data_IF_671653689003
#
_entry.id   IF_671653689003
#
_cell.length_a   1.000
_cell.length_b   1.000
_cell.length_c   1.000
_cell.angle_alpha   90.00
_cell.angle_beta   90.00
_cell.angle_gamma   90.00
#
_symmetry.space_group_name_H-M   'P 1'
#
loop_
_entity.id
_entity.type
_entity.pdbx_description
1 polymer ?
#
# COMPACT_ATOMS: atom_id res chain seq x y z
N UNK A 1 -11.64 52.80 17.67
CA UNK A 1 -11.58 52.02 19.07
C UNK A 1 -11.66 50.39 18.47
N UNK A 2 -10.40 50.22 17.73
CA UNK A 2 -10.60 48.51 17.49
C UNK A 2 -8.79 47.99 17.33
N UNK A 3 -8.42 46.94 18.59
CA UNK A 3 -7.48 47.06 18.95
C UNK A 3 -6.87 45.35 17.24
N UNK A 4 -5.23 46.00 17.25
CA UNK A 4 -4.84 45.43 16.72
C UNK A 4 -3.75 44.04 17.13
N UNK A 5 -3.96 42.86 17.24
CA UNK A 5 -2.90 42.27 17.89
C UNK A 5 -1.93 41.80 17.01
N UNK A 6 -0.91 42.21 17.35
CA UNK A 6 0.72 41.89 16.60
C UNK A 6 1.45 41.35 17.39
N UNK A 7 2.14 40.11 17.32
CA UNK A 7 2.45 39.42 17.71
C UNK A 7 3.61 39.50 17.16
N UNK A 8 5.17 39.57 18.27
CA UNK A 8 6.36 39.85 17.47
C UNK A 8 7.15 38.68 17.91
N UNK A 9 7.92 38.54 17.08
CA UNK A 9 9.14 37.22 16.73
C UNK A 9 10.14 37.93 18.28
N UNK A 10 10.71 36.58 19.02
CA UNK A 10 11.76 36.71 19.47
C UNK A 10 12.42 35.28 19.40
N UNK A 11 13.16 34.93 19.18
CA UNK A 11 14.58 35.47 19.65
C UNK A 11 15.03 33.95 20.38
N UNK A 12 15.91 33.02 19.50
CA UNK A 12 16.25 31.48 20.03
C UNK A 12 17.67 31.63 21.03
N UNK A 13 17.76 32.04 22.10
CA UNK A 13 18.79 31.96 22.97
C UNK A 13 19.91 30.46 22.95
N UNK A 14 20.74 30.63 23.16
CA UNK A 14 21.53 29.51 23.30
C UNK A 14 21.46 28.95 25.12
N UNK A 15 21.03 27.97 25.40
CA UNK A 15 21.36 27.85 26.66
C UNK A 15 20.97 26.49 27.48
N UNK A 16 22.43 25.95 27.73
CA UNK A 16 22.51 25.17 28.71
C UNK A 16 22.21 23.57 28.91
N UNK A 17 22.95 22.44 29.08
CA UNK A 17 22.71 21.16 29.32
C UNK A 17 22.17 21.52 30.60
N UNK A 18 21.23 20.24 30.67
CA UNK A 18 20.49 19.55 31.88
C UNK A 18 20.34 18.38 32.06
N UNK A 19 20.73 17.86 32.62
CA UNK A 19 20.60 16.51 33.58
C UNK A 19 19.87 15.51 32.81
N UNK A 20 21.10 14.46 32.96
CA UNK A 20 21.02 13.03 32.77
C UNK A 20 20.10 12.87 33.85
N UNK A 21 18.80 12.08 33.79
CA UNK A 21 17.82 11.90 35.07
C UNK A 21 18.09 9.89 34.88
N UNK A 22 19.17 9.80 35.42
CA UNK A 22 18.98 8.13 36.21
C UNK A 22 18.19 7.81 36.50
N UNK A 23 17.53 6.84 36.50
CA UNK A 23 16.53 6.01 37.39
C UNK A 23 16.89 4.85 37.69
N UNK A 24 17.47 5.18 38.83
CA UNK A 24 17.90 4.03 39.83
C UNK A 24 16.71 2.97 40.37
N UNK A 25 16.74 1.69 39.96
CA UNK A 25 15.75 1.06 40.23
C UNK A 25 16.44 0.03 41.51
N UNK A 26 16.64 0.25 42.56
CA UNK A 26 16.67 -0.33 44.06
C UNK A 26 16.03 -1.83 43.96
N UNK A 27 16.85 -2.82 44.43
CA UNK A 27 16.40 -3.90 44.98
C UNK A 27 15.56 -3.79 46.27
N UNK A 28 14.87 -4.30 46.75
CA UNK A 28 14.37 -4.73 47.85
C UNK A 28 14.11 -5.89 48.17
N UNK A 29 14.75 -6.61 49.12
CA UNK A 29 15.02 -6.93 49.85
C UNK A 29 13.46 -7.22 50.65
N UNK A 30 13.97 -9.18 51.10
CA UNK A 30 13.33 -9.54 52.54
C UNK A 30 11.77 -9.61 52.73
N UNK A 31 11.46 -11.07 52.27
CA UNK A 31 10.56 -12.02 53.63
C UNK A 31 11.18 -11.73 54.70
N UNK A 32 10.06 -11.04 56.25
CA UNK A 32 9.77 -12.70 56.57
C UNK A 32 7.91 -12.80 56.90
N UNK A 33 8.07 -13.84 57.61
CA UNK A 33 7.10 -14.00 58.40
C UNK A 33 5.53 -13.71 58.38
N UNK A 34 4.27 -14.57 57.82
CA UNK A 34 3.37 -14.80 58.68
C UNK A 34 2.55 -15.62 58.39
N UNK A 35 2.43 -16.88 59.58
CA UNK A 35 1.75 -18.00 59.62
C UNK A 35 0.37 -17.89 59.92
N UNK A 36 -0.68 -17.95 58.92
CA UNK A 36 -2.14 -17.85 59.13
C UNK A 36 -2.79 -19.57 59.69
N UNK A 37 -2.29 -19.28 61.03
CA UNK A 37 -3.22 -20.47 62.11
C UNK A 37 -4.67 -20.08 61.45
N UNK A 38 -5.09 -21.18 60.94
CA UNK A 38 -6.69 -21.64 61.06
C UNK A 38 -6.63 -22.19 62.28
N UNK A 39 -8.00 -21.74 63.24
CA UNK A 39 -8.14 -22.33 64.86
C UNK A 39 -8.70 -24.09 64.49
N UNK A 40 -8.16 -24.44 65.56
CA UNK A 40 -8.68 -26.40 65.46
C UNK A 40 -10.28 -26.49 65.92
N UNK A 41 -11.28 -26.16 65.46
CA UNK A 41 -11.87 -26.63 66.05
C UNK A 41 -12.41 -27.93 66.17
N UNK A 42 -12.11 -28.28 67.52
CA UNK A 42 -12.92 -29.71 68.13
C UNK A 42 -13.56 -30.64 68.01
N UNK A 43 -14.02 -31.51 67.03
CA UNK A 43 -14.48 -33.00 67.60
C UNK A 43 -16.34 -32.71 68.19
N UNK A 44 -16.76 -33.09 67.30
CA UNK A 44 -18.14 -33.88 67.11
C UNK A 44 -18.14 -34.83 66.61
N UNK A 45 -17.97 -36.18 67.35
CA UNK A 45 -18.18 -37.88 66.76
C UNK A 45 -19.79 -37.65 66.78
N UNK A 46 -20.36 -37.37 65.77
CA UNK A 46 -21.68 -38.13 65.54
C UNK A 46 -21.89 -39.45 64.54
N UNK A 47 -22.09 -40.52 64.50
CA UNK A 47 -21.89 -41.51 64.28
C UNK A 47 -22.30 -41.79 62.54
N UNK A 48 -21.40 -43.08 61.72
CA UNK A 48 -22.07 -43.25 60.61
C UNK A 48 -23.31 -43.68 60.84
N UNK A 49 -24.14 -43.30 59.71
CA UNK A 49 -25.18 -43.73 58.98
C UNK A 49 -24.57 -44.46 57.69
N UNK A 50 -24.50 -45.91 58.04
CA UNK A 50 -24.63 -46.67 57.29
C UNK A 50 -24.15 -46.06 55.68
N UNK A 51 -23.26 -46.06 55.08
CA UNK A 51 -22.73 -45.94 53.61
C UNK A 51 -23.81 -46.55 52.39
N UNK A 52 -24.66 -46.31 52.35
CA UNK A 52 -25.75 -46.05 51.39
C UNK A 52 -24.91 -45.39 50.24
N UNK A 53 -24.39 -47.19 49.35
CA UNK A 53 -24.13 -46.78 48.30
C UNK A 53 -25.07 -46.23 47.30
N UNK A 54 -24.99 -44.85 46.34
CA UNK A 54 -25.99 -43.96 45.89
C UNK A 54 -25.13 -44.58 44.68
N UNK A 55 -26.11 -45.56 44.32
CA UNK A 55 -25.61 -45.53 42.78
C UNK A 55 -25.46 -43.97 42.10
N UNK A 56 -24.60 -44.11 40.98
CA UNK A 56 -24.55 -43.10 40.03
C UNK A 56 -26.03 -43.25 39.20
N UNK A 57 -26.65 -42.09 39.38
CA UNK A 57 -28.06 -42.12 38.59
C UNK A 57 -27.38 -41.81 37.01
N UNK A 58 -27.81 -42.75 35.76
CA UNK A 58 -27.71 -42.59 34.51
C UNK A 58 -27.72 -41.18 34.27
N UNK A 59 -29.03 -40.61 35.23
CA UNK A 59 -29.20 -39.35 34.30
C UNK A 59 -27.74 -38.22 34.47
N UNK A 60 -27.03 -38.65 35.73
CA UNK A 60 -25.93 -37.77 36.07
C UNK A 60 -24.87 -38.01 35.02
N UNK A 61 -24.46 -39.31 34.66
CA UNK A 61 -23.70 -39.42 33.45
C UNK A 61 -24.20 -38.99 32.08
N UNK A 62 -25.57 -38.78 31.79
CA UNK A 62 -25.94 -38.28 30.09
C UNK A 62 -25.68 -36.60 30.66
N UNK A 63 -26.09 -35.71 31.95
CA UNK A 63 -25.53 -34.38 31.97
C UNK A 63 -23.91 -34.32 31.89
N UNK A 64 -23.33 -35.18 32.29
CA UNK A 64 -22.10 -35.15 32.28
C UNK A 64 -21.39 -35.36 30.66
N UNK A 65 -21.85 -36.34 30.42
CA UNK A 65 -21.43 -36.21 29.13
C UNK A 65 -21.57 -35.34 28.18
N UNK A 66 -23.09 -34.82 27.90
CA UNK A 66 -23.91 -33.67 27.74
C UNK A 66 -23.26 -32.16 27.85
N UNK A 67 -22.62 -32.05 29.07
CA UNK A 67 -21.77 -30.84 29.46
C UNK A 67 -19.83 -31.03 28.59
N UNK A 68 -19.54 -32.38 29.01
CA UNK A 68 -18.42 -32.76 28.10
C UNK A 68 -18.46 -32.34 26.73
N UNK A 69 -19.25 -32.84 25.62
CA UNK A 69 -19.76 -32.68 24.42
C UNK A 69 -19.54 -30.97 24.12
N UNK A 70 -20.59 -30.69 24.91
CA UNK A 70 -20.75 -29.08 25.03
C UNK A 70 -19.03 -28.40 24.50
N UNK A 71 -18.77 -28.67 26.08
CA UNK A 71 -17.38 -28.26 25.94
C UNK A 71 -16.04 -28.04 25.22
N UNK A 72 -16.43 -29.63 24.57
CA UNK A 72 -15.66 -29.87 23.62
C UNK A 72 -15.74 -29.35 22.22
N UNK A 73 -16.99 -29.13 21.93
CA UNK A 73 -17.30 -28.19 20.68
C UNK A 73 -17.17 -27.12 20.90
N UNK A 74 -17.33 -26.38 21.92
CA UNK A 74 -17.22 -25.25 22.31
C UNK A 74 -15.51 -24.48 22.19
N UNK A 75 -14.49 -25.50 22.23
CA UNK A 75 -13.24 -25.28 22.32
C UNK A 75 -12.72 -25.49 20.52
N UNK A 76 -13.51 -26.81 20.23
CA UNK A 76 -12.98 -26.69 18.73
C UNK A 76 -13.94 -25.39 18.00
N UNK A 77 -14.78 -24.95 18.01
CA UNK A 77 -15.26 -23.90 17.16
C UNK A 77 -13.98 -22.76 17.40
N UNK A 78 -12.86 -22.52 18.26
CA UNK A 78 -12.17 -21.59 18.90
C UNK A 78 -11.00 -21.83 18.01
N UNK A 79 -10.64 -22.58 17.55
CA UNK A 79 -9.34 -23.22 16.75
C UNK A 79 -9.36 -22.43 15.08
N UNK A 80 -10.76 -22.66 14.53
CA UNK A 80 -10.32 -22.13 13.31
C UNK A 80 -10.21 -20.56 13.41
N UNK A 81 -10.62 -19.66 14.27
CA UNK A 81 -10.85 -18.34 14.48
C UNK A 81 -9.73 -17.81 15.44
N UNK A 82 -8.84 -18.54 16.12
CA UNK A 82 -7.13 -18.72 16.80
C UNK A 82 -6.39 -18.81 15.67
N UNK A 83 -6.84 -19.78 14.85
CA UNK A 83 -5.86 -19.79 13.69
C UNK A 83 -5.68 -18.51 12.57
N UNK A 84 -6.81 -18.36 12.32
CA UNK A 84 -7.30 -17.07 11.52
C UNK A 84 -6.61 -15.61 11.66
N UNK A 85 -6.43 -15.20 13.50
CA UNK A 85 -5.89 -14.40 13.97
C UNK A 85 -4.43 -14.76 14.19
N UNK A 86 -4.21 -15.39 14.33
CA UNK A 86 -2.85 -16.15 14.39
C UNK A 86 -1.77 -15.64 12.83
N UNK A 87 -2.61 -16.21 11.52
CA UNK A 87 -1.98 -16.03 10.59
C UNK A 87 -2.27 -14.50 10.37
N UNK A 88 -3.39 -13.84 11.00
CA UNK A 88 -3.30 -11.81 10.50
C UNK A 88 -1.81 -11.93 11.31
N UNK A 89 -2.22 -12.14 12.39
CA UNK A 89 -0.92 -11.48 13.44
C UNK A 89 0.60 -11.55 12.38
N UNK A 90 0.79 -12.69 12.16
CA UNK A 90 1.65 -13.16 11.35
C UNK A 90 2.10 -12.14 10.23
N UNK A 91 0.82 -11.68 9.64
CA UNK A 91 1.61 -10.92 8.41
C UNK A 91 1.42 -9.20 8.56
N UNK A 92 1.12 -9.03 9.92
CA UNK A 92 1.20 -7.53 10.37
C UNK A 92 2.48 -7.55 10.88
N UNK A 93 3.17 -8.42 11.34
CA UNK A 93 4.55 -8.14 12.06
C UNK A 93 5.47 -8.29 10.86
N UNK A 94 5.10 -8.82 10.13
CA UNK A 94 6.34 -9.35 8.06
C UNK A 94 5.98 -7.74 8.02
N UNK A 95 4.81 -7.28 7.90
CA UNK A 95 4.72 -6.00 7.24
C UNK A 95 6.05 -5.06 8.26
N UNK A 96 5.52 -5.04 9.47
CA UNK A 96 6.23 -4.09 10.13
C UNK A 96 7.34 -3.97 10.60
N UNK A 97 8.26 -5.31 10.16
CA UNK A 97 9.53 -5.14 9.95
C UNK A 97 9.90 -5.09 8.43
N UNK A 98 9.08 -5.27 7.12
CA UNK A 98 9.65 -5.11 5.88
C UNK A 98 9.66 -3.95 5.44
N UNK A 99 8.85 -3.06 5.94
CA UNK A 99 8.57 -1.54 5.61
C UNK A 99 9.53 -0.92 5.89
N UNK A 100 9.91 -0.82 7.23
CA UNK A 100 11.60 -0.35 7.19
C UNK A 100 12.45 -0.63 6.26
N UNK A 101 12.86 -2.14 5.81
CA UNK A 101 13.85 -2.20 5.46
C UNK A 101 13.68 -1.81 3.77
N UNK A 102 12.42 -1.75 3.37
CA UNK A 102 12.27 -1.23 1.85
C UNK A 102 12.48 0.47 1.53
N UNK A 103 12.04 0.91 3.08
CA UNK A 103 12.68 2.27 2.73
C UNK A 103 14.10 2.45 3.15
N UNK A 104 14.55 1.48 3.55
CA UNK A 104 16.53 1.24 3.40
C UNK A 104 16.72 1.43 2.01
N UNK A 105 15.86 0.35 1.83
CA UNK A 105 16.31 0.14 0.46
C UNK A 105 16.20 1.07 -0.96
N UNK A 106 15.05 1.38 -0.36
CA UNK A 106 14.87 2.89 -1.53
C UNK A 106 15.57 4.09 -1.48
N UNK A 107 16.24 4.37 -0.47
CA UNK A 107 17.30 4.94 0.33
C UNK A 107 18.69 4.56 -0.35
N UNK A 108 19.40 3.78 -0.18
CA UNK A 108 20.75 3.24 0.03
C UNK A 108 21.21 2.78 -1.54
N UNK A 109 20.42 2.35 -2.51
CA UNK A 109 20.09 2.47 -3.80
C UNK A 109 19.67 3.63 -4.82
N UNK A 110 19.36 4.75 -3.87
CA UNK A 110 19.08 5.67 -4.70
C UNK A 110 18.30 6.06 -5.27
N UNK A 111 17.56 4.86 -5.26
CA UNK A 111 15.60 4.76 -5.81
C UNK A 111 15.10 6.31 -5.81
N UNK A 112 15.66 7.17 -4.82
CA UNK A 112 14.24 8.54 -4.81
C UNK A 112 15.26 9.10 -5.18
N UNK A 113 16.45 9.00 -6.77
CA UNK A 113 16.90 9.82 -7.24
C UNK A 113 16.38 10.24 -8.76
N UNK A 114 15.58 11.52 -8.59
CA UNK A 114 14.83 11.59 -10.15
C UNK A 114 15.57 11.35 -11.39
N UNK A 115 17.20 11.40 -11.04
CA UNK A 115 17.83 11.35 -12.34
C UNK A 115 17.41 9.89 -12.59
N UNK A 116 17.48 8.80 -12.18
CA UNK A 116 17.66 7.46 -12.04
C UNK A 116 16.11 7.31 -12.60
N UNK A 117 15.10 7.64 -12.43
CA UNK A 117 13.94 7.55 -13.24
C UNK A 117 13.50 6.99 -14.47
N UNK A 118 12.90 6.35 -14.70
CA UNK A 118 12.98 6.08 -16.21
C UNK A 118 11.21 5.55 -16.32
N UNK A 119 10.76 6.63 -17.50
CA UNK A 119 8.91 5.66 -17.86
C UNK A 119 9.33 6.05 -19.50
N UNK A 120 8.36 4.75 -19.89
CA UNK A 120 8.34 4.95 -21.48
C UNK A 120 7.02 5.89 -21.68
N UNK A 121 6.97 6.46 -23.19
CA UNK A 121 6.07 7.43 -23.63
C UNK A 121 5.00 7.01 -23.96
N UNK A 122 3.94 7.74 -24.04
CA UNK A 122 2.25 7.25 -24.82
C UNK A 122 2.68 6.32 -25.89
N UNK A 123 1.85 5.48 -26.70
CA UNK A 123 2.49 4.54 -27.63
C UNK A 123 2.19 5.18 -29.15
N UNK A 124 1.46 6.09 -28.97
CA UNK A 124 0.73 6.87 -30.35
C UNK A 124 1.49 8.81 -30.30
N UNK A 125 3.18 8.71 -30.00
CA UNK A 125 4.06 9.67 -29.68
C UNK A 125 5.06 9.13 -31.05
N UNK A 126 4.15 9.07 -32.31
CA UNK A 126 4.89 8.62 -33.49
C UNK A 126 6.17 9.90 -34.09
N UNK A 127 7.19 9.30 -33.48
CA UNK A 127 8.59 10.10 -33.25
C UNK A 127 9.15 9.78 -34.95
N UNK A 128 7.85 10.42 -35.90
CA UNK A 128 7.95 10.39 -37.45
C UNK A 128 9.11 11.87 -37.48
N UNK A 129 9.48 12.80 -36.97
CA UNK A 129 10.06 14.04 -36.85
C UNK A 129 11.33 13.43 -36.71
N UNK A 130 12.08 12.40 -35.79
CA UNK A 130 12.96 12.18 -35.09
C UNK A 130 13.98 11.08 -36.24
N UNK A 131 13.43 11.07 -37.22
CA UNK A 131 14.33 9.59 -37.57
C UNK A 131 14.25 8.61 -37.33
N UNK A 132 13.70 8.40 -35.87
CA UNK A 132 14.09 7.04 -35.24
C UNK A 132 12.84 5.79 -35.29
N UNK A 133 13.44 4.97 -35.81
CA UNK A 133 12.42 3.69 -36.30
C UNK A 133 12.04 3.04 -35.18
N UNK A 134 10.66 2.54 -35.36
CA UNK A 134 9.76 2.21 -34.35
C UNK A 134 9.69 0.91 -33.37
N UNK A 135 10.65 0.35 -33.30
CA UNK A 135 10.65 -0.53 -32.70
C UNK A 135 11.82 -0.67 -31.29
N UNK A 136 11.96 0.55 -30.51
CA UNK A 136 12.74 0.40 -29.68
C UNK A 136 12.07 0.86 -28.25
N UNK A 137 11.38 -0.15 -27.35
CA UNK A 137 11.36 0.09 -25.89
C UNK A 137 12.54 1.09 -25.51
N UNK A 138 12.06 2.68 -25.60
CA UNK A 138 12.89 3.56 -25.37
C UNK A 138 12.21 4.50 -24.30
N UNK A 139 13.05 4.41 -22.73
CA UNK A 139 12.30 4.83 -21.83
C UNK A 139 12.89 6.30 -21.98
N UNK A 140 12.44 7.39 -21.54
CA UNK A 140 12.66 8.29 -21.06
C UNK A 140 13.20 8.70 -19.82
N UNK A 141 14.16 9.36 -19.60
CA UNK A 141 14.72 9.95 -17.93
C UNK A 141 13.69 10.54 -17.85
N UNK A 142 13.25 10.97 -16.61
CA UNK A 142 11.95 11.79 -16.13
C UNK A 142 12.76 13.36 -16.54
N UNK A 143 14.05 13.37 -16.43
CA UNK A 143 14.59 14.51 -16.68
C UNK A 143 15.76 14.21 -17.89
N UNK A 144 15.72 15.66 -18.91
CA UNK A 144 16.38 15.40 -19.75
C UNK A 144 17.54 17.07 -19.66
N UNK A 145 18.48 16.62 -19.16
CA UNK A 145 19.82 17.69 -18.08
C UNK A 145 20.11 18.59 -19.68
N UNK A 146 19.33 19.18 -20.71
CA UNK A 146 19.27 20.44 -21.46
C UNK A 146 18.35 20.93 -21.88
N UNK A 147 17.17 20.74 -21.41
CA UNK A 147 15.90 21.19 -21.40
C UNK A 147 14.98 21.87 -20.12
N UNK A 148 14.11 23.33 -20.70
CA UNK A 148 14.08 23.69 -19.77
C UNK A 148 12.84 22.99 -18.26
N UNK A 149 13.01 24.35 -17.33
CA UNK A 149 12.27 23.89 -16.24
C UNK A 149 10.76 23.17 -16.69
N UNK A 150 10.22 22.11 -15.80
CA UNK A 150 8.99 21.59 -15.53
C UNK A 150 7.72 23.04 -15.37
N UNK A 151 8.11 23.99 -16.29
CA UNK A 151 7.08 25.18 -15.62
C UNK A 151 5.53 24.81 -16.23
N UNK A 152 5.10 23.85 -15.95
CA UNK A 152 3.40 23.39 -16.39
C UNK A 152 2.47 23.41 -15.60
N UNK A 153 1.38 24.10 -15.36
CA UNK A 153 0.64 24.29 -14.66
C UNK A 153 -0.70 23.26 -15.02
N UNK A 154 -1.38 21.58 -14.01
CA UNK A 154 -1.72 21.48 -14.27
C UNK A 154 -3.15 21.46 -15.82
N UNK A 155 -3.38 22.58 -16.45
CA UNK A 155 -3.89 22.54 -17.55
C UNK A 155 -2.80 23.05 -18.84
N UNK A 156 -1.87 23.35 -18.83
CA UNK A 156 -0.73 22.92 -19.70
C UNK A 156 -1.27 22.25 -21.14
N UNK A 157 -1.37 22.57 -22.61
CA UNK A 157 -1.62 21.63 -23.88
C UNK A 157 -0.22 20.77 -24.04
N UNK A 158 0.70 20.66 -22.72
CA UNK A 158 2.17 20.42 -23.64
C UNK A 158 1.95 18.63 -23.77
N UNK A 159 2.09 18.27 -24.82
CA UNK A 159 1.76 17.05 -25.23
C UNK A 159 2.75 15.73 -23.96
N UNK A 160 3.55 16.34 -23.25
CA UNK A 160 4.61 15.92 -22.37
C UNK A 160 4.51 15.67 -21.02
N UNK A 161 3.51 15.48 -20.04
CA UNK A 161 3.71 15.37 -19.01
C UNK A 161 4.50 14.81 -18.08
N UNK A 162 5.50 14.66 -16.55
CA UNK A 162 5.89 13.83 -16.34
C UNK A 162 5.03 13.38 -15.53
N UNK A 163 3.83 13.99 -15.12
CA UNK A 163 2.70 13.69 -13.88
C UNK A 163 2.57 14.29 -12.93
N UNK A 164 1.79 14.18 -11.78
CA UNK A 164 1.87 14.83 -10.44
C UNK A 164 2.03 13.97 -9.18
N UNK A 165 2.15 12.40 -9.84
CA UNK A 165 2.69 11.92 -8.79
C UNK A 165 3.58 10.74 -9.52
N UNK A 166 4.22 9.94 -9.19
CA UNK A 166 5.11 9.14 -9.15
C UNK A 166 5.20 7.75 -8.24
N UNK A 167 4.75 6.55 -9.56
CA UNK A 167 4.70 5.39 -8.76
C UNK A 167 6.19 4.18 -9.18
N UNK A 168 6.73 3.94 -8.21
CA UNK A 168 7.88 3.34 -8.09
C UNK A 168 7.74 1.65 -8.52
N UNK A 169 7.70 1.22 -9.65
CA UNK A 169 7.27 -0.44 -9.51
C UNK A 169 7.68 -0.73 -10.76
N UNK A 170 9.16 -1.13 -10.58
CA UNK A 170 10.63 -2.08 -11.19
C UNK A 170 9.74 -3.27 -11.48
N UNK A 171 9.40 -3.96 -10.94
CA UNK A 171 8.98 -5.45 -11.49
C UNK A 171 7.50 -5.39 -12.15
N UNK A 172 6.26 -4.39 -12.22
CA UNK A 172 5.45 -4.11 -12.84
C UNK A 172 5.73 -3.69 -13.97
N UNK A 173 6.48 -2.83 -14.30
CA UNK A 173 7.54 -1.97 -15.49
C UNK A 173 7.88 -3.24 -16.16
N UNK A 174 8.84 -3.92 -15.55
CA UNK A 174 9.66 -5.27 -16.29
C UNK A 174 8.88 -6.13 -16.92
N UNK A 175 7.42 -6.47 -16.27
CA UNK A 175 6.77 -7.73 -16.79
C UNK A 175 6.07 -6.75 -17.78
N UNK A 176 5.91 -5.34 -17.82
CA UNK A 176 4.54 -4.77 -18.65
C UNK A 176 5.59 -4.76 -20.10
N UNK A 177 6.83 -4.53 -19.70
CA UNK A 177 7.79 -4.34 -21.14
C UNK A 177 7.94 -5.84 -21.75
N UNK A 178 7.96 -6.84 -21.35
CA UNK A 178 8.40 -7.79 -21.46
C UNK A 178 6.88 -8.48 -22.49
N UNK A 179 5.37 -7.91 -22.22
CA UNK A 179 4.28 -8.08 -22.84
C UNK A 179 3.72 -7.62 -23.82
N UNK A 180 5.08 -6.43 -24.58
CA UNK A 180 4.95 -5.73 -25.66
C UNK A 180 4.02 -4.80 -25.55
N UNK A 181 3.29 -4.49 -24.11
CA UNK A 181 1.95 -3.58 -23.85
C UNK A 181 2.35 -2.52 -23.86
N UNK A 182 2.31 -1.72 -24.67
CA UNK A 182 2.53 -0.09 -24.31
C UNK A 182 2.19 0.78 -23.39
N UNK A 183 1.11 0.00 -22.83
CA UNK A 183 0.22 0.98 -21.69
C UNK A 183 1.05 0.86 -20.14
N UNK A 184 1.87 0.21 -20.31
CA UNK A 184 3.07 -0.04 -18.86
C UNK A 184 3.33 1.20 -18.07
N UNK A 185 2.84 2.57 -18.74
CA UNK A 185 2.97 3.51 -18.30
C UNK A 185 2.07 4.37 -17.14
N UNK A 186 1.15 3.82 -16.98
CA UNK A 186 0.00 4.86 -16.52
C UNK A 186 0.06 4.01 -14.84
N UNK A 187 -0.54 4.51 -13.43
CA UNK A 187 -0.90 3.65 -12.82
C UNK A 187 -2.22 4.19 -12.37
N UNK A 188 -2.92 3.50 -11.70
CA UNK A 188 -3.00 2.65 -12.15
C UNK A 188 -3.38 1.80 -13.49
N UNK A 189 -2.89 0.43 -13.88
CA UNK A 189 -2.83 0.18 -14.98
C UNK A 189 -4.32 0.18 -16.14
N UNK A 190 -4.14 0.82 -17.37
CA UNK A 190 -5.15 1.37 -18.35
C UNK A 190 -5.05 1.60 -19.39
N UNK A 191 -5.72 0.27 -20.44
CA UNK A 191 -5.79 0.12 -21.54
C UNK A 191 -5.88 1.30 -22.63
N UNK A 192 -5.12 1.57 -22.98
CA UNK A 192 -5.20 2.41 -24.45
C UNK A 192 -5.36 1.87 -25.65
N UNK A 193 -6.77 1.41 -25.99
CA UNK A 193 -7.23 1.54 -27.33
C UNK A 193 -6.44 2.56 -28.49
N UNK A 194 -5.62 2.50 -29.01
CA UNK A 194 -4.81 2.91 -30.26
C UNK A 194 -5.89 2.88 -31.78
N UNK A 195 -7.16 2.43 -31.57
CA UNK A 195 -8.05 2.37 -32.64
C UNK A 195 -8.72 3.64 -32.98
N UNK A 196 -8.54 4.57 -31.78
CA UNK A 196 -8.89 5.79 -31.80
C UNK A 196 -8.12 6.77 -32.24
N UNK A 197 -7.56 7.30 -33.40
CA UNK A 197 -6.49 8.56 -33.52
C UNK A 197 -6.93 9.91 -34.05
N UNK A 198 -8.59 9.93 -33.86
CA UNK A 198 -9.13 11.22 -33.20
C UNK A 198 -9.75 11.40 -31.79
N UNK A 199 -9.37 11.82 -31.32
CA UNK A 199 -9.92 12.01 -29.90
C UNK A 199 -10.82 12.05 -29.22
N UNK A 200 -11.98 11.27 -29.55
CA UNK A 200 -13.28 11.36 -29.15
C UNK A 200 -13.71 10.19 -29.16
N UNK A 201 -13.02 8.81 -28.63
CA UNK A 201 -13.53 7.45 -28.14
C UNK A 201 -12.77 6.30 -27.58
N UNK A 202 -11.91 6.71 -26.85
CA UNK A 202 -11.12 5.71 -26.09
C UNK A 202 -12.38 5.39 -25.29
N UNK A 203 -12.87 4.30 -25.64
CA UNK A 203 -13.67 3.70 -24.65
C UNK A 203 -12.40 3.31 -23.35
N UNK A 204 -12.88 4.35 -22.04
CA UNK A 204 -11.79 3.86 -20.82
C UNK A 204 -12.19 3.12 -20.73
N UNK A 205 -11.65 1.91 -19.94
CA UNK A 205 -11.98 0.92 -19.43
C UNK A 205 -13.28 1.36 -18.47
N UNK A 206 -14.23 0.56 -18.30
CA UNK A 206 -15.47 1.28 -17.52
C UNK A 206 -14.99 1.61 -15.99
N UNK A 207 -14.13 0.44 -15.75
CA UNK A 207 -13.09 1.29 -14.53
C UNK A 207 -12.36 2.23 -13.92
N UNK A 208 -11.74 2.97 -15.28
CA UNK A 208 -11.39 3.91 -14.90
C UNK A 208 -11.80 5.82 -16.07
N UNK A 209 -12.74 6.04 -15.85
CA UNK A 209 -13.46 7.03 -16.64
C UNK A 209 -12.67 8.22 -16.16
N UNK A 210 -11.49 8.54 -15.95
CA UNK A 210 -11.09 10.31 -16.24
C UNK A 210 -12.00 10.67 -17.32
N UNK A 211 -12.64 11.50 -17.56
CA UNK A 211 -13.21 12.24 -18.75
C UNK A 211 -12.06 12.57 -19.38
N UNK A 212 -11.58 13.01 -20.15
CA UNK A 212 -10.60 13.79 -20.92
C UNK A 212 -11.64 15.28 -21.06
N UNK A 213 -13.09 15.46 -20.93
CA UNK A 213 -13.81 16.30 -20.96
C UNK A 213 -13.58 17.29 -19.86
N UNK A 214 -12.66 17.08 -18.91
CA UNK A 214 -12.74 18.37 -17.56
C UNK A 214 -11.51 19.27 -18.09
N UNK A 215 -10.44 18.92 -18.56
CA UNK A 215 -9.86 19.76 -19.22
C UNK A 215 -8.79 19.27 -21.09
N UNK A 216 -9.64 19.76 -21.76
CA UNK A 216 -8.75 19.03 -23.01
C UNK A 216 -7.49 19.53 -22.82
N UNK A 217 -6.59 18.13 -22.70
CA UNK A 217 -5.23 18.03 -22.31
C UNK A 217 -4.77 17.68 -21.14
N UNK A 218 -5.27 16.83 -20.41
CA UNK A 218 -5.30 16.42 -19.20
C UNK A 218 -5.14 14.65 -19.63
N UNK A 219 -3.62 14.65 -18.78
CA UNK A 219 -3.06 13.21 -19.05
C UNK A 219 -3.06 12.54 -17.67
N UNK A 220 -3.24 11.23 -17.39
CA UNK A 220 -3.49 10.43 -16.39
C UNK A 220 -2.14 11.15 -15.31
N UNK A 221 -2.53 11.21 -14.25
CA UNK A 221 -1.70 12.02 -12.92
C UNK A 221 -1.02 10.89 -12.98
N UNK A 222 -0.66 9.99 -12.61
CA UNK A 222 0.49 9.04 -11.88
C UNK A 222 1.27 8.37 -12.94
N UNK A 223 2.39 8.55 -12.85
CA UNK A 223 3.12 7.88 -13.52
C UNK A 223 4.17 6.47 -13.44
N UNK A 224 3.89 5.66 -13.58
CA UNK A 224 4.57 4.14 -13.11
C UNK A 224 6.23 4.47 -13.63
N UNK A 225 6.96 4.21 -12.88
CA UNK A 225 8.22 4.34 -12.86
C UNK A 225 9.20 3.43 -13.00
N UNK A 226 10.17 3.10 -13.49
CA UNK A 226 11.50 1.99 -13.73
C UNK A 226 12.71 2.83 -12.98
N UNK A 227 13.77 1.84 -12.98
CA UNK A 227 14.92 2.57 -12.35
C UNK A 227 15.71 1.99 -13.69
N UNK A 228 16.65 2.96 -14.18
CA UNK A 228 17.72 2.86 -15.21
C UNK A 228 18.87 1.70 -14.67
N UNK A 229 18.54 0.69 -15.30
CA UNK A 229 19.96 -0.09 -15.81
C UNK A 229 20.80 0.29 -16.96
N UNK A 230 22.19 0.27 -16.43
CA UNK A 230 23.06 0.21 -17.50
C UNK A 230 23.38 -0.69 -17.93
N UNK A 231 23.59 -0.45 -19.57
CA UNK A 231 23.57 -1.38 -20.35
C UNK A 231 25.12 -1.73 -20.43
N UNK A 232 26.04 -2.95 -20.14
CA UNK A 232 27.43 -3.17 -19.89
C UNK A 232 28.08 -2.85 -21.32
N UNK A 233 27.25 -2.96 -22.51
CA UNK A 233 27.85 -2.62 -23.92
C UNK A 233 27.33 -1.06 -24.76
N UNK A 234 26.63 -0.31 -24.04
CA UNK A 234 25.14 0.67 -25.12
C UNK A 234 25.11 1.85 -24.35
N UNK A 235 24.87 2.81 -24.84
CA UNK A 235 24.62 4.15 -24.58
C UNK A 235 23.22 4.59 -24.47
N UNK A 236 22.63 3.27 -24.02
CA UNK A 236 21.12 3.54 -23.94
C UNK A 236 20.48 3.24 -22.67
N UNK A 237 19.46 3.46 -22.00
CA UNK A 237 18.85 3.40 -20.75
C UNK A 237 18.24 1.85 -21.32
N UNK A 238 18.19 1.38 -20.38
CA UNK A 238 17.69 -0.15 -20.64
C UNK A 238 16.73 -0.22 -19.18
N UNK A 239 15.12 -0.60 -19.25
CA UNK A 239 14.45 -0.79 -17.97
C UNK A 239 15.14 -2.11 -17.26
N UNK A 240 15.36 -2.32 -16.16
CA UNK A 240 15.29 -3.26 -15.40
C UNK A 240 15.07 -4.61 -15.71
N UNK A 241 15.92 -5.09 -16.06
CA UNK A 241 15.08 -7.04 -16.13
C UNK A 241 14.84 -7.49 -14.90
N UNK A 242 13.57 -8.12 -15.26
CA UNK A 242 12.86 -9.11 -14.06
C UNK A 242 13.50 -9.54 -13.00
N UNK A 243 14.51 -10.30 -13.54
CA UNK A 243 15.16 -10.26 -12.10
C UNK A 243 15.91 -9.78 -11.14
N UNK A 244 16.48 -8.66 -12.05
CA UNK A 244 17.01 -7.75 -11.03
C UNK A 244 15.83 -6.76 -10.38
N UNK A 245 14.72 -6.59 -11.17
CA UNK A 245 13.35 -5.86 -10.48
C UNK A 245 12.95 -6.91 -8.85
N UNK A 246 12.51 -8.58 -9.22
CA UNK A 246 12.52 -9.18 -8.26
C UNK A 246 13.60 -9.19 -6.97
N UNK A 247 15.08 -8.97 -7.39
CA UNK A 247 15.82 -8.94 -5.92
C UNK A 247 15.70 -7.94 -5.66
N UNK A 248 15.07 -6.53 -5.76
CA UNK A 248 15.32 -5.16 -5.40
C UNK A 248 13.58 -5.18 -4.52
N UNK A 249 12.83 -5.69 -4.95
CA UNK A 249 10.85 -5.34 -4.95
C UNK A 249 10.54 -6.57 -3.43
N UNK A 250 11.31 -8.12 -4.19
CA UNK A 250 10.46 -8.80 -3.30
C UNK A 250 11.38 -9.22 -2.09
N UNK A 251 10.53 -9.04 -0.84
CA UNK A 251 11.13 -9.46 0.36
C UNK A 251 11.88 -10.64 0.45
N UNK A 252 13.33 -10.51 0.81
CA UNK A 252 14.05 -11.93 1.07
C UNK A 252 13.86 -12.60 2.14
N UNK A 253 13.46 -11.84 3.31
CA UNK A 253 13.28 -12.53 4.33
C UNK A 253 11.96 -13.32 4.72
N UNK A 254 11.07 -13.38 3.46
CA UNK A 254 10.00 -14.65 3.48
C UNK A 254 10.83 -16.02 3.54
N UNK A 255 11.74 -16.27 4.38
CA UNK A 255 12.42 -17.45 4.27
C UNK A 255 11.34 -18.87 4.44
N UNK A 256 11.79 -20.08 3.56
CA UNK A 256 10.74 -20.87 2.74
C UNK A 256 11.21 -22.19 3.58
N UNK A 257 10.00 -22.33 4.42
CA UNK A 257 10.16 -23.48 5.60
C UNK A 257 8.95 -24.47 4.52
N UNK A 258 9.59 -25.89 5.26
CA UNK A 258 9.21 -27.18 4.81
C UNK A 258 8.33 -27.64 6.51
N UNK A 259 7.74 -27.96 6.45
CA UNK A 259 6.83 -28.81 7.61
C UNK A 259 7.16 -30.34 7.12
N UNK A 260 7.94 -31.03 8.06
CA UNK A 260 8.48 -32.66 7.20
C UNK A 260 7.19 -33.11 7.63
N UNK A 261 6.27 -34.35 6.54
CA UNK A 261 5.45 -34.90 6.91
C UNK A 261 5.07 -35.72 8.67
N UNK A 262 6.58 -36.32 8.98
CA UNK A 262 6.56 -36.08 10.57
C UNK A 262 6.46 -35.12 10.97
N UNK A 263 5.12 -35.04 12.01
CA UNK A 263 4.46 -33.79 12.76
C UNK A 263 5.52 -33.41 13.91
N UNK A 264 6.38 -34.46 14.65
CA UNK A 264 7.26 -34.25 15.48
C UNK A 264 8.82 -33.67 14.97
N UNK A 265 8.55 -33.27 13.84
CA UNK A 265 9.85 -32.84 13.24
C UNK A 265 9.99 -31.24 12.97
N UNK A 266 10.71 -30.55 13.67
CA UNK A 266 10.84 -28.73 13.56
C UNK A 266 11.38 -28.67 11.93
N UNK A 267 10.05 -27.44 11.55
CA UNK A 267 10.44 -27.16 9.84
C UNK A 267 12.05 -27.21 9.95
N UNK A 268 12.14 -27.19 8.37
CA UNK A 268 13.33 -27.01 7.83
C UNK A 268 12.89 -25.98 6.63
N UNK A 269 14.37 -25.16 7.08
CA UNK A 269 14.56 -24.27 5.90
C UNK A 269 14.93 -24.54 4.81
N UNK A 270 14.56 -24.33 3.39
CA UNK A 270 14.81 -24.92 1.76
C UNK A 270 16.19 -23.88 1.84
N UNK A 271 16.89 -23.99 0.90
CA UNK A 271 17.80 -23.98 0.44
C UNK A 271 18.00 -24.22 -0.78
N UNK A 272 18.46 -23.09 -1.57
CA UNK A 272 18.90 -23.41 -3.30
C UNK A 272 19.99 -23.67 -3.32
N UNK A 273 20.31 -25.10 -4.22
CA UNK A 273 21.51 -25.74 -4.48
C UNK A 273 22.15 -25.44 -5.31
N UNK A 274 23.31 -25.61 -5.96
CA UNK A 274 23.79 -25.69 -7.19
C UNK A 274 23.52 -27.10 -7.98
N UNK A 275 23.95 -27.35 -8.83
CA UNK A 275 24.02 -28.39 -10.24
C UNK A 275 24.80 -29.93 -8.88
N UNK A 276 25.27 -29.61 -7.95
CA UNK A 276 26.08 -30.16 -7.49
C UNK A 276 25.68 -30.52 -5.96
N UNK A 277 24.27 -30.21 -5.97
CA UNK A 277 23.80 -30.25 -4.33
C UNK A 277 24.69 -29.39 -3.07
N UNK A 278 24.92 -28.33 -3.75
CA UNK A 278 25.76 -27.52 -2.64
C UNK A 278 24.69 -26.42 -2.44
N UNK A 279 24.75 -25.71 -0.82
CA UNK A 279 23.51 -25.02 -0.78
C UNK A 279 24.18 -23.21 -0.87
N UNK A 280 23.79 -22.62 -2.35
CA UNK A 280 23.99 -21.67 -2.62
C UNK A 280 23.30 -20.07 -1.74
N UNK A 281 22.10 -20.66 -1.50
CA UNK A 281 21.60 -19.30 -0.44
C UNK A 281 20.07 -19.91 -0.14
N UNK A 282 20.16 -19.50 0.80
CA UNK A 282 18.59 -19.84 1.66
C UNK A 282 17.26 -19.28 0.70
N UNK A 283 16.22 -20.32 0.46
CA UNK A 283 15.01 -19.83 -0.82
C UNK A 283 14.10 -19.36 0.17
N UNK A 284 13.42 -18.73 -0.24
CA UNK A 284 12.54 -17.40 0.15
C UNK A 284 11.10 -17.90 -0.72
N UNK A 285 10.03 -18.08 0.12
CA UNK A 285 8.52 -17.82 -0.95
C UNK A 285 8.66 -16.70 -1.75
N UNK A 286 9.12 -15.35 -1.55
CA UNK A 286 8.58 -14.25 -2.15
C UNK A 286 7.50 -13.84 -2.31
N UNK A 287 6.36 -14.56 -1.40
CA UNK A 287 4.98 -14.11 -1.22
C UNK A 287 4.78 -12.26 -1.35
N UNK A 288 5.79 -11.77 -0.56
CA UNK A 288 5.84 -10.44 -0.40
C UNK A 288 6.77 -9.57 -1.48
N UNK A 289 5.91 -8.87 -1.83
CA UNK A 289 6.45 -7.35 -2.77
C UNK A 289 6.16 -6.31 -2.47
N UNK A 290 6.72 -5.39 -3.11
CA UNK A 290 6.48 -3.99 -2.74
C UNK A 290 6.51 -3.14 -4.06
N UNK A 291 5.35 -1.55 -3.53
CA UNK A 291 5.93 -0.36 -4.26
C UNK A 291 5.63 0.53 -4.01
N UNK A 292 6.41 1.85 -4.63
CA UNK A 292 6.69 3.17 -3.85
C UNK A 292 5.61 4.20 -4.63
N UNK A 293 4.88 4.90 -3.67
CA UNK A 293 4.15 6.15 -4.29
C UNK A 293 5.23 7.54 -3.92
N UNK A 294 5.41 8.28 -4.50
CA UNK A 294 5.82 9.57 -4.00
C UNK A 294 5.08 10.82 -4.79
N UNK A 295 4.65 11.06 -3.74
CA UNK A 295 3.44 12.40 -4.16
C UNK A 295 4.39 14.01 -3.48
N UNK A 296 4.51 14.99 -4.19
CA UNK A 296 4.87 16.40 -3.67
C UNK A 296 3.92 16.79 -2.58
N UNK A 297 4.08 17.26 -1.85
CA UNK A 297 3.46 18.25 -0.40
C UNK A 297 3.35 19.65 -0.23
N UNK A 298 3.82 19.57 -1.67
CA UNK A 298 3.36 21.40 -1.94
C UNK A 298 3.00 21.52 -3.70
N UNK A 299 2.35 22.36 -3.99
CA UNK A 299 1.96 22.97 -5.74
C UNK A 299 3.69 22.98 -6.28
N UNK A 300 5.07 23.80 -5.49
CA UNK A 300 5.57 24.00 -6.39
C UNK A 300 7.08 22.14 -6.45
N UNK A 301 6.49 21.47 -5.31
CA UNK A 301 7.33 20.21 -5.30
C UNK A 301 7.49 19.55 -6.29
N UNK A 302 6.42 19.82 -7.83
CA UNK A 302 6.90 19.10 -8.80
C UNK A 302 7.73 19.77 -9.94
N UNK A 303 8.04 21.26 -9.80
CA UNK A 303 9.16 21.64 -10.15
C UNK A 303 10.54 21.01 -9.57
N UNK A 304 10.50 21.06 -8.07
CA UNK A 304 11.56 20.76 -7.19
C UNK A 304 12.05 19.36 -7.54
N UNK A 305 11.70 18.47 -8.25
CA UNK A 305 11.93 17.31 -8.65
C UNK A 305 13.18 17.30 -10.25
N UNK A 306 13.82 18.43 -10.41
CA UNK A 306 14.37 18.97 -11.01
C UNK A 306 16.19 19.48 -10.56
N UNK A 307 17.27 18.51 -11.03
CA UNK A 307 18.17 19.35 -10.68
C UNK A 307 18.54 20.71 -10.72
N UNK A 308 18.00 21.27 -11.58
CA UNK A 308 18.34 22.68 -11.99
C UNK A 308 17.45 23.56 -11.69
N UNK A 309 16.33 23.09 -10.64
CA UNK A 309 15.93 24.08 -9.88
C UNK A 309 16.27 24.14 -8.59
N UNK A 310 16.18 25.64 -7.91
CA UNK A 310 16.65 26.20 -6.69
C UNK A 310 16.16 25.28 -5.32
N UNK A 311 15.50 24.40 -5.50
CA UNK A 311 14.78 23.44 -4.44
C UNK A 311 14.65 22.41 -4.37
N UNK A 312 15.68 21.61 -5.70
CA UNK A 312 15.98 20.28 -6.09
C UNK A 312 16.49 19.64 -4.35
N UNK A 313 15.95 18.69 -4.33
CA UNK A 313 15.87 17.94 -2.67
C UNK A 313 15.94 19.06 -1.41
N UNK A 314 15.69 20.15 -1.78
CA UNK A 314 15.30 21.02 -0.17
C UNK A 314 13.57 20.35 0.13
N UNK A 315 12.85 20.22 -0.97
CA UNK A 315 11.38 19.65 -0.94
C UNK A 315 11.02 18.74 -0.29
N UNK A 316 10.32 18.43 0.24
CA UNK A 316 9.44 16.96 1.45
C UNK A 316 8.65 16.31 0.26
N UNK A 317 8.40 15.51 0.15
CA UNK A 317 7.73 14.21 -0.76
C UNK A 317 7.07 13.25 0.63
N UNK A 318 5.87 12.93 0.08
CA UNK A 318 5.48 11.93 0.63
C UNK A 318 5.56 10.70 0.20
N UNK A 319 6.42 9.91 0.64
CA UNK A 319 6.74 8.71 0.32
C UNK A 319 6.38 7.17 0.39
N UNK A 320 5.29 6.65 0.19
CA UNK A 320 4.35 5.59 0.67
C UNK A 320 4.72 4.36 0.35
N UNK A 321 5.08 3.05 0.89
CA UNK A 321 5.52 1.95 0.70
C UNK A 321 4.39 1.31 0.85
N UNK A 322 4.04 0.57 -0.40
CA UNK A 322 2.58 -0.34 -0.32
C UNK A 322 3.05 -1.85 -0.47
N UNK A 323 2.84 -2.72 0.46
CA UNK A 323 3.57 -3.78 0.59
C UNK A 323 2.38 -5.08 0.31
N UNK A 324 2.29 -5.68 -0.48
CA UNK A 324 1.38 -6.79 -1.29
C UNK A 324 2.07 -8.13 -0.66
N UNK A 325 1.33 -9.18 -0.28
CA UNK A 325 0.71 -10.49 -0.17
C UNK A 325 0.35 -11.10 -1.74
N UNK A 326 1.20 -11.60 -2.18
CA UNK A 326 0.74 -12.50 -3.72
C UNK A 326 0.79 -11.77 -4.58
N UNK A 327 1.29 -10.49 -4.59
CA UNK A 327 0.62 -9.49 -6.35
C UNK A 327 0.79 -10.15 -7.34
N UNK A 328 0.04 -9.97 -8.25
CA UNK A 328 0.00 -10.13 -9.65
C UNK A 328 1.35 -9.50 -9.86
N UNK A 329 1.99 -10.03 -10.64
CA UNK A 329 3.10 -9.11 -11.11
C UNK A 329 3.11 -8.69 -12.91
N UNK A 330 2.34 -8.92 -13.07
CA UNK A 330 1.63 -8.29 -14.82
C UNK A 330 0.75 -7.16 -14.14
N UNK A 331 0.85 -5.67 -14.35
CA UNK A 331 0.10 -5.14 -14.40
C UNK A 331 -1.30 -5.05 -15.64
N UNK A 332 -2.62 -5.17 -14.65
CA UNK A 332 -4.14 -5.83 -15.64
C UNK A 332 -4.77 -4.73 -14.92
N UNK A 333 -6.06 -4.92 -15.95
CA UNK A 333 -7.15 -4.35 -15.65
C UNK A 333 -7.88 -4.99 -14.09
N UNK A 334 -7.00 -6.34 -13.79
CA UNK A 334 -7.66 -6.99 -12.64
C UNK A 334 -6.93 -6.92 -11.48
N UNK A 335 -5.53 -6.35 -11.73
CA UNK A 335 -4.48 -6.43 -10.67
C UNK A 335 -4.68 -4.81 -10.11
N UNK A 336 -4.63 -4.11 -10.89
CA UNK A 336 -4.74 -2.55 -10.96
C UNK A 336 -6.16 -2.22 -11.42
N UNK A 337 -7.01 -1.45 -10.72
CA UNK A 337 -8.52 -0.84 -10.79
C UNK A 337 -8.39 0.18 -9.89
N UNK A 338 -8.92 1.27 -10.86
CA UNK A 338 -9.26 2.69 -10.49
C UNK A 338 -11.20 2.26 -10.49
N UNK A 339 -11.54 3.34 -9.60
CA UNK A 339 -13.00 4.04 -9.60
C UNK A 339 -13.31 5.30 -9.30
N UNK A 340 -14.23 5.87 -9.35
CA UNK A 340 -14.60 7.81 -9.30
C UNK A 340 -15.08 6.99 -7.92
N UNK A 341 -14.50 7.95 -6.89
CA UNK A 341 -14.84 8.22 -5.58
C UNK A 341 -15.65 9.62 -4.95
N UNK A 342 -15.79 9.48 -3.97
CA UNK A 342 -16.26 11.14 -3.26
C UNK A 342 -16.18 10.51 -1.69
N UNK A 343 -15.06 11.39 -0.73
CA UNK A 343 -15.48 11.22 0.53
C UNK A 343 -16.35 12.14 1.57
N UNK A 344 -16.87 11.48 2.08
CA UNK A 344 -17.63 12.06 3.47
C UNK A 344 -16.99 12.22 4.44
N UNK A 345 -17.84 13.63 5.16
CA UNK A 345 -17.43 13.53 6.53
C UNK A 345 -17.70 12.48 7.21
N UNK A 346 -16.48 11.99 8.35
CA UNK A 346 -15.90 10.59 9.01
C UNK A 346 -15.55 9.94 8.56
N UNK A 347 -14.70 10.34 7.70
CA UNK A 347 -13.51 8.98 6.97
C UNK A 347 -14.53 7.52 6.08
N UNK A 348 -15.83 8.21 5.64
CA UNK A 348 -16.19 7.60 4.78
C UNK A 348 -16.04 7.65 3.57
N UNK A 349 -15.99 6.95 2.63
CA UNK A 349 -15.77 7.11 1.22
C UNK A 349 -16.62 6.18 -0.18
N UNK A 350 -17.72 6.90 -0.55
CA UNK A 350 -18.60 6.27 -1.47
C UNK A 350 -17.57 6.19 -2.69
N UNK A 351 -17.08 4.48 -3.05
CA UNK A 351 -16.87 4.31 -4.70
C UNK A 351 -18.02 4.25 -5.63
N UNK A 352 -18.79 4.87 -7.16
CA UNK A 352 -19.36 5.12 -7.76
C UNK A 352 -19.08 4.92 -9.37
N UNK A 353 -19.87 4.87 -10.10
CA UNK A 353 -20.27 4.68 -11.51
C UNK A 353 -21.86 5.00 -11.93
N UNK A 354 -21.73 4.97 -12.92
CA UNK A 354 -23.10 5.74 -13.79
C UNK A 354 -24.35 4.60 -13.01
N UNK A 355 -25.45 5.26 -12.98
CA UNK A 355 -26.98 4.70 -12.30
C UNK A 355 -27.20 3.69 -13.69
N UNK A 356 -26.50 2.70 -14.24
CA UNK A 356 -26.95 1.54 -15.21
C UNK A 356 -26.08 0.14 -14.84
N UNK A 357 -27.22 -0.81 -15.30
CA UNK A 357 -26.42 -1.84 -15.22
C UNK A 357 -24.70 -2.18 -15.53
N UNK A 358 -24.41 -1.71 -15.81
CA UNK A 358 -22.68 -1.78 -16.34
C UNK A 358 -22.03 -0.80 -15.45
N UNK A 359 -22.46 0.54 -14.70
CA UNK A 359 -22.05 0.73 -13.67
C UNK A 359 -22.22 -0.09 -12.25
N UNK A 360 -23.22 -1.12 -12.23
CA UNK A 360 -23.33 -2.02 -11.51
C UNK A 360 -22.35 -3.46 -11.14
N UNK A 361 -21.87 -2.91 -12.39
CA UNK A 361 -20.94 -4.20 -12.85
C UNK A 361 -19.50 -3.86 -12.68
N UNK A 362 -19.32 -2.70 -13.27
CA UNK A 362 -17.59 -2.05 -12.89
C UNK A 362 -17.27 -1.53 -11.46
N UNK A 363 -18.41 -1.30 -10.60
CA UNK A 363 -18.61 -1.17 -9.07
C UNK A 363 -17.97 -2.16 -8.64
N UNK A 364 -19.03 -3.59 -8.73
CA UNK A 364 -18.72 -4.93 -8.32
C UNK A 364 -17.20 -5.31 -8.84
N UNK A 365 -17.02 -5.13 -10.20
CA UNK A 365 -15.88 -5.77 -10.36
C UNK A 365 -13.98 -4.62 -10.01
N UNK A 366 -14.62 -3.56 -9.59
CA UNK A 366 -13.59 -3.02 -8.80
C UNK A 366 -13.19 -3.76 -7.64
N UNK A 367 -14.31 -3.86 -6.98
CA UNK A 367 -14.32 -4.51 -5.23
C UNK A 367 -14.09 -5.94 -5.28
N UNK A 368 -13.43 -6.27 -6.47
CA UNK A 368 -13.46 -7.76 -6.96
C UNK A 368 -12.37 -8.45 -5.67
N UNK A 369 -11.98 -9.37 -5.01
CA UNK A 369 -10.77 -9.39 -4.15
C UNK A 369 -10.78 -8.55 -2.94
N UNK A 370 -11.09 -7.23 -3.21
CA UNK A 370 -11.02 -6.58 -1.84
C UNK A 370 -11.21 -7.01 -1.03
N UNK A 371 -10.78 -6.76 0.16
CA UNK A 371 -11.14 -7.30 1.69
C UNK A 371 -11.05 -6.20 2.77
N UNK A 372 -11.97 -6.50 3.46
CA UNK A 372 -11.71 -5.81 4.79
C UNK A 372 -10.39 -5.80 5.86
N UNK A 373 -9.69 -4.84 5.90
CA UNK A 373 -8.56 -4.89 6.53
C UNK A 373 -7.65 -4.38 5.74
N UNK A 374 -7.69 -4.47 4.25
CA UNK A 374 -6.65 -4.55 3.08
C UNK A 374 -6.66 -2.67 2.58
N UNK A 375 -5.44 -1.84 1.98
CA UNK A 375 -5.20 -0.78 1.82
C UNK A 375 -5.23 -0.50 0.13
N UNK A 376 -6.37 0.88 0.17
CA UNK A 376 -6.84 1.45 -0.94
C UNK A 376 -5.71 2.84 -1.31
N UNK A 377 -5.55 2.98 -2.07
CA UNK A 377 -4.89 4.40 -2.72
C UNK A 377 -6.48 5.30 -3.22
N UNK A 378 -6.49 6.56 -2.62
CA UNK A 378 -7.66 7.87 -2.90
C UNK A 378 -6.44 8.78 -3.31
N UNK A 379 -6.59 9.40 -4.68
CA UNK A 379 -6.13 10.23 -4.91
C UNK A 379 -7.31 11.35 -5.72
N UNK A 380 -6.65 12.38 -5.97
CA UNK A 380 -7.52 13.64 -6.43
C UNK A 380 -6.71 15.12 -6.50
N UNK A 381 -7.12 15.82 -6.78
CA UNK A 381 -6.94 17.45 -6.75
C UNK A 381 -7.83 18.31 -5.69
N UNK A 382 -7.05 18.89 -4.92
CA UNK A 382 -7.01 19.72 -3.92
C UNK A 382 -8.26 20.95 -4.85
N UNK A 383 -8.81 21.05 -4.21
CA UNK A 383 -9.93 21.92 -5.04
C UNK A 383 -9.75 23.54 -4.86
N UNK A 384 -8.75 23.69 -3.48
CA UNK A 384 -8.89 24.65 -2.48
C UNK A 384 -6.99 25.39 -3.53
N UNK A 385 -6.31 24.42 -3.63
CA UNK A 385 -5.16 24.63 -4.12
C UNK A 385 -4.29 24.03 -5.15
N UNK A 386 -5.21 23.17 -5.82
CA UNK A 386 -4.67 22.79 -6.97
C UNK A 386 -3.84 21.74 -7.02
N UNK A 387 -3.26 21.44 -5.86
CA UNK A 387 -2.15 20.28 -5.78
C UNK A 387 -3.16 19.07 -5.86
N UNK A 388 -2.39 17.86 -6.48
CA UNK A 388 -2.37 16.69 -6.38
C UNK A 388 -2.41 15.90 -5.18
N UNK A 389 -3.36 15.02 -4.81
CA UNK A 389 -3.12 14.94 -3.56
C UNK A 389 -3.11 12.82 -3.88
N UNK A 390 -2.50 12.33 -3.33
CA UNK A 390 -2.19 10.62 -3.56
C UNK A 390 -2.60 9.94 -1.63
N UNK A 391 -3.13 9.80 -1.20
CA UNK A 391 -3.09 9.05 0.48
C UNK A 391 -3.58 7.96 0.42
N UNK A 392 -3.04 6.95 1.39
CA UNK A 392 -3.57 5.38 1.72
C UNK A 392 -4.20 5.26 2.40
N UNK A 393 -5.39 4.63 2.27
CA UNK A 393 -6.25 4.31 3.49
C UNK A 393 -6.31 3.07 3.89
N UNK A 394 -6.93 2.21 4.67
CA UNK A 394 -6.85 1.12 5.08
C UNK A 394 -8.49 0.81 5.25
N UNK A 395 -8.97 -0.08 4.61
CA UNK A 395 -10.41 -0.52 4.60
C UNK A 395 -11.09 -0.57 6.02
N UNK A 396 -11.50 -0.73 6.58
CA UNK A 396 -12.72 -0.73 7.96
C UNK A 396 -13.61 -1.60 7.76
N UNK A 397 -14.30 -1.58 6.79
CA UNK A 397 -15.92 -2.10 6.07
C UNK A 397 -16.19 -1.63 4.94
N UNK A 398 -16.94 -2.77 4.32
CA UNK A 398 -17.24 -2.38 3.18
C UNK A 398 -18.68 -3.06 2.62
N UNK A 399 -19.40 -2.00 2.42
CA UNK A 399 -21.06 -1.96 2.30
C UNK A 399 -21.63 -2.99 1.69
N UNK A 400 -22.26 -3.76 2.34
CA UNK A 400 -23.40 -5.48 1.82
C UNK A 400 -21.99 -6.62 1.52
N UNK A 401 -20.95 -6.50 1.66
CA UNK A 401 -20.28 -8.22 2.49
C UNK A 401 -21.42 -9.27 2.07
N UNK A 402 -22.43 -9.53 2.70
CA UNK A 402 -22.92 -10.40 2.94
C UNK A 402 -24.17 -10.76 2.05
N UNK A 403 -24.22 -11.19 1.06
CA UNK A 403 -25.45 -12.02 0.15
C UNK A 403 -26.69 -11.43 -0.73
N UNK A 404 -26.77 -10.25 -0.61
CA UNK A 404 -27.25 -9.15 -1.78
C UNK A 404 -26.35 -8.14 -2.73
N UNK A 405 -25.65 -8.19 -3.83
CA UNK A 405 -25.34 -6.89 -4.16
C UNK A 405 -26.13 -6.14 -5.21
N UNK A 406 -27.19 -6.22 -4.32
CA UNK A 406 -28.21 -4.57 -4.40
C UNK A 406 -27.83 -3.54 -4.24
N UNK A 407 -26.85 -2.74 -5.42
CA UNK A 407 -25.76 -1.79 -5.29
C UNK A 407 -27.28 -0.70 -4.95
N UNK A 408 -26.76 0.06 -3.84
CA UNK A 408 -27.92 1.06 -3.36
C UNK A 408 -27.11 2.46 -4.13
N UNK A 409 -28.35 3.15 -4.43
CA UNK A 409 -28.71 4.52 -5.16
C UNK A 409 -28.32 5.60 -3.93
N UNK A 410 -26.61 6.07 -4.56
CA UNK A 410 -26.36 7.03 -3.82
C UNK A 410 -26.32 8.22 -4.53
N UNK A 411 -27.11 8.93 -3.61
CA UNK A 411 -26.67 10.47 -3.97
C UNK A 411 -25.94 11.45 -3.62
N UNK A 412 -25.21 12.07 -4.83
CA UNK A 412 -23.63 12.25 -4.37
C UNK A 412 -24.09 14.14 -4.46
N UNK A 413 -22.96 14.98 -3.77
CA UNK A 413 -22.96 15.75 -3.33
C UNK A 413 -23.64 17.18 -4.40
N UNK A 414 -23.30 16.47 -6.09
CA UNK A 414 -24.28 17.47 -7.14
C UNK A 414 -25.74 17.22 -7.39
N UNK A 415 -26.15 16.35 -6.49
CA UNK A 415 -27.57 15.75 -6.66
C UNK A 415 -27.53 14.42 -7.73
N UNK A 416 -26.45 14.47 -8.68
CA UNK A 416 -26.68 13.20 -9.18
C UNK A 416 -26.88 11.66 -8.39
N UNK A 417 -28.06 10.58 -8.75
CA UNK A 417 -27.61 9.81 -8.39
C UNK A 417 -27.60 8.24 -9.37
N UNK A 418 -26.26 7.86 -8.53
CA UNK A 418 -25.01 7.11 -8.85
C UNK A 418 -25.33 5.49 -8.16
N UNK A 419 -24.97 4.95 -8.91
CA UNK A 419 -24.71 3.19 -8.56
C UNK A 419 -23.23 3.24 -7.52
N UNK A 420 -23.19 2.89 -6.49
CA UNK A 420 -22.23 3.26 -6.10
C UNK A 420 -22.30 1.92 -4.45
N UNK A 421 -20.91 2.09 -3.78
CA UNK A 421 -20.82 1.23 -2.76
C UNK A 421 -20.16 2.10 -1.42
N UNK A 422 -20.41 2.34 -0.29
CA UNK A 422 -20.04 3.20 0.76
C UNK A 422 -18.75 1.82 1.86
N UNK A 423 -17.51 2.37 1.79
CA UNK A 423 -16.26 1.74 1.91
C UNK A 423 -16.17 3.30 3.48
N UNK A 424 -15.89 2.37 5.02
CA UNK A 424 -15.23 3.34 6.07
C UNK A 424 -14.06 2.64 5.95
N UNK A 425 -13.11 3.89 6.06
CA UNK A 425 -11.70 3.96 5.81
C UNK A 425 -10.73 4.60 7.25
N UNK A 426 -9.67 4.06 7.52
CA UNK A 426 -8.65 4.40 8.51
C UNK A 426 -7.72 4.89 7.77
N UNK A 427 -7.31 6.09 8.02
CA UNK A 427 -5.60 6.79 7.85
C UNK A 427 -5.48 8.41 8.02
N UNK A 428 -5.20 8.83 6.94
CA UNK A 428 -5.00 10.49 7.47
C UNK A 428 -6.10 11.45 7.03
N UNK A 429 -6.30 12.37 7.69
CA UNK A 429 -7.00 13.55 6.97
C UNK A 429 -7.07 13.61 5.80
N UNK A 430 -8.39 14.22 5.02
CA UNK A 430 -8.34 14.58 3.58
C UNK A 430 -8.84 16.09 3.67
N UNK A 431 -8.25 16.89 2.84
CA UNK A 431 -8.56 18.44 2.95
C UNK A 431 -10.05 18.28 2.75
N UNK A 432 -10.85 19.28 3.26
CA UNK A 432 -12.72 19.37 3.60
C UNK A 432 -12.78 19.92 2.24
N UNK A 433 -12.24 20.51 1.79
CA UNK A 433 -12.63 21.56 0.57
C UNK A 433 -12.67 20.91 -0.86
N UNK A 434 -12.06 19.53 -0.61
CA UNK A 434 -12.14 18.75 -1.83
C UNK A 434 -12.36 17.38 -2.01
N UNK A 435 -13.69 17.25 -1.70
CA UNK A 435 -14.15 15.56 -1.61
C UNK A 435 -15.07 15.01 -2.82
N UNK A 436 -15.29 16.29 -3.89
CA UNK A 436 -15.61 15.74 -4.87
C UNK A 436 -14.32 15.04 -6.18
N UNK A 437 -14.48 14.33 -7.07
CA UNK A 437 -13.88 14.15 -8.16
C UNK A 437 -12.59 13.30 -8.17
N UNK A 438 -12.61 12.51 -6.68
CA UNK A 438 -12.05 11.74 -6.71
C UNK A 438 -11.73 10.56 -7.11
N UNK A 439 -10.47 9.25 -6.80
CA UNK A 439 -10.11 8.48 -7.44
C UNK A 439 -10.38 7.43 -6.33
N UNK A 440 -10.89 6.05 -6.32
CA UNK A 440 -10.12 5.16 -5.23
C UNK A 440 -9.22 4.06 -6.53
N UNK A 441 -8.08 3.78 -6.34
CA UNK A 441 -7.22 2.86 -6.44
C UNK A 441 -6.94 1.64 -5.98
N UNK A 442 -7.98 0.77 -6.18
CA UNK A 442 -7.58 -0.82 -5.37
C UNK A 442 -6.85 -1.31 -6.17
N UNK A 443 -6.02 -2.27 -5.18
CA UNK A 443 -4.74 -3.33 -5.69
C UNK A 443 -5.17 -4.50 -4.47
N UNK A 444 -5.68 -5.90 -4.96
CA UNK A 444 -5.65 -7.09 -4.54
C UNK A 444 -4.62 -7.33 -3.78
N UNK A 445 -4.48 -7.79 -2.41
CA UNK A 445 -3.13 -8.14 -2.16
C UNK A 445 -2.96 -6.97 -1.17
N UNK A 446 -2.88 -5.50 -1.19
CA UNK A 446 -2.49 -4.82 -0.34
C UNK A 446 -2.29 -4.96 0.83
N UNK A 447 -1.69 -5.34 1.95
CA UNK A 447 -1.75 -5.69 3.31
C UNK A 447 -1.49 -4.62 3.72
N UNK A 448 -0.80 -3.37 3.76
CA UNK A 448 0.45 -2.30 4.76
C UNK A 448 0.66 -1.52 4.20
N UNK A 449 0.54 -0.27 4.48
CA UNK A 449 1.34 0.90 3.67
C UNK A 449 2.12 1.85 4.81
N UNK A 450 3.34 1.68 5.04
CA UNK A 450 3.80 3.40 5.78
C UNK A 450 4.20 4.25 4.49
N UNK A 451 3.69 5.39 5.39
CA UNK A 451 4.19 6.53 4.54
C UNK A 451 5.30 7.51 5.26
N UNK A 452 5.98 7.84 4.79
CA UNK A 452 7.02 9.02 5.15
C UNK A 452 7.19 10.13 4.48
N UNK A 453 7.41 11.77 4.70
CA UNK A 453 7.73 12.29 4.52
C UNK A 453 9.02 12.49 4.39
N UNK A 454 10.02 12.73 2.83
CA UNK A 454 11.02 12.29 2.42
C UNK A 454 11.47 13.32 1.51
N UNK A 455 13.05 14.01 1.45
CA UNK A 455 13.42 14.70 0.97
C UNK A 455 13.90 13.80 -0.61
N UNK A 456 13.97 14.28 -1.30
CA UNK A 456 14.66 13.36 -2.84
C UNK A 456 16.57 13.53 -2.70
N UNK A 457 16.64 12.81 -3.04
CA UNK A 457 17.84 12.76 -3.02
C UNK A 457 19.01 13.83 -4.55
N UNK A 458 19.75 14.21 -3.36
CA UNK A 458 20.32 15.26 -4.48
C UNK A 458 21.67 14.71 -4.52
N UNK A 459 22.65 14.75 -5.63
CA UNK A 459 23.47 13.87 -6.22
C UNK A 459 24.61 14.26 -4.44
N UNK A 460 25.01 13.10 -4.32
CA UNK A 460 26.24 13.44 -2.68
C UNK A 460 27.10 13.33 -3.84
N UNK A 461 28.22 14.09 -3.31
CA UNK A 461 29.79 13.98 -4.10
C UNK A 461 30.31 12.93 -3.94
N UNK A 462 29.44 11.50 -3.00
CA UNK A 462 30.46 10.31 -2.92
C UNK A 462 29.89 9.47 -3.95
N UNK A 463 28.76 9.61 -4.63
CA UNK A 463 28.30 9.05 -5.59
C UNK A 463 28.39 9.18 -7.04
N UNK A 464 30.20 9.94 -7.44
CA UNK A 464 30.50 10.30 -8.62
C UNK A 464 32.00 9.27 -8.41
N UNK A 465 31.62 8.62 -7.98
CA UNK A 465 32.95 7.97 -7.73
C UNK A 465 32.89 6.64 -7.61
#
# INVERSE_FOLDING_TARGET
MNAECRMRNGEWGTGKAVGSVRAHCAPASANPHSPFRFPHSRTARVGNPASRRLGISLLEVLISMFVLLFGLLGVASMFPVGNHYAARGETYDRIASAAPAAFAELKTRGILRPANWLYSPPPNYALSEAGLTTNSNRFYPVMNPGTQAFTFPFAAPADFHPGHAFMIDPLGAAEAAAATDQVAHFFPYAVYSDQYSSAQAAQPNTQNPWSRNVLPGEQWPIRRLSLAQLNPGGNQWQIMSKDVAETIVRLRDDLADTLPEDGDKPGQALWKVDNNGNPLSRQYDGAYSWLATVVPTAVDGLAALQPGHIDYGSVFYDVSIAMFYRRDEAPSAESERSINAEMFLGGELAIYANANAAGVEAVNNALKDIRTGQWIAVCGVDQTTGQFILKWYRTLSIQDEISNPSIDTITLANNNVVTGRMLMLDGPDWPLGSMQNLRAILMPGCVGVATRPMKMETDSLWSAQ
#
